data_IF_319543953900
#
_entry.id   IF_319543953900
#
_cell.length_a   1.000
_cell.length_b   1.000
_cell.length_c   1.000
_cell.angle_alpha   90.00
_cell.angle_beta   90.00
_cell.angle_gamma   90.00
#
_symmetry.space_group_name_H-M   'P 1'
#
loop_
_entity.id
_entity.type
_entity.pdbx_description
1 polymer ?
#
# COMPACT_ATOMS: atom_id res chain seq x y z
N UNK A 1 -10.61 -7.01 -32.73
CA UNK A 1 -8.96 -7.40 -32.90
C UNK A 1 -8.64 -7.19 -31.20
N UNK A 2 -7.39 -7.91 -30.90
CA UNK A 2 -6.78 -8.00 -29.56
C UNK A 2 -6.14 -6.55 -29.57
N UNK A 3 -6.90 -5.32 -29.18
CA UNK A 3 -6.28 -4.11 -28.85
C UNK A 3 -5.50 -3.68 -27.78
N UNK A 4 -4.94 -5.20 -27.04
CA UNK A 4 -4.52 -5.08 -25.75
C UNK A 4 -2.98 -5.50 -26.46
N UNK A 5 -2.84 -6.39 -27.51
CA UNK A 5 -1.15 -6.90 -27.89
C UNK A 5 -1.12 -6.59 -29.42
N UNK A 6 0.79 -6.01 -29.33
CA UNK A 6 1.02 -5.38 -30.42
C UNK A 6 2.64 -6.49 -31.25
N UNK A 7 1.94 -7.10 -32.09
CA UNK A 7 3.15 -8.02 -32.92
C UNK A 7 4.42 -6.83 -32.85
N UNK A 8 5.54 -7.22 -33.10
CA UNK A 8 6.47 -6.69 -32.52
C UNK A 8 6.79 -6.56 -34.53
N UNK A 9 7.66 -5.81 -35.32
CA UNK A 9 7.78 -5.86 -36.42
C UNK A 9 9.31 -5.31 -36.38
N UNK A 10 10.13 -5.52 -37.56
CA UNK A 10 11.84 -5.68 -37.65
C UNK A 10 12.17 -3.99 -37.78
N UNK A 11 12.81 -3.48 -36.85
CA UNK A 11 13.24 -2.73 -36.62
C UNK A 11 12.20 -1.79 -35.17
N UNK A 12 11.40 -2.15 -34.57
CA UNK A 12 10.76 -1.84 -33.38
C UNK A 12 11.89 -2.19 -32.28
N UNK A 13 11.46 -1.10 -31.57
CA UNK A 13 12.82 -1.12 -29.84
C UNK A 13 10.74 -0.82 -28.72
N UNK A 14 11.20 -1.55 -27.43
CA UNK A 14 10.36 -1.41 -26.56
C UNK A 14 9.94 0.04 -26.35
N UNK A 15 11.23 1.34 -26.82
CA UNK A 15 10.71 2.72 -26.70
C UNK A 15 9.22 2.98 -27.43
N UNK A 16 10.35 2.65 -29.08
CA UNK A 16 9.11 2.77 -30.21
C UNK A 16 7.71 2.36 -30.09
N UNK A 17 7.69 1.62 -29.66
CA UNK A 17 6.08 0.72 -29.36
C UNK A 17 5.74 1.32 -28.21
N UNK A 18 6.56 1.65 -26.87
CA UNK A 18 5.62 2.47 -25.94
C UNK A 18 4.69 3.42 -26.62
N UNK A 19 5.83 4.69 -27.19
CA UNK A 19 5.44 5.72 -27.91
C UNK A 19 4.43 5.21 -28.88
N UNK A 20 4.06 4.97 -29.81
CA UNK A 20 2.85 4.38 -30.67
C UNK A 20 1.82 4.16 -29.57
N UNK A 21 1.92 3.46 -28.68
CA UNK A 21 0.80 2.62 -27.95
C UNK A 21 0.61 4.21 -26.73
N UNK A 22 0.82 5.25 -26.70
CA UNK A 22 0.78 6.28 -25.88
C UNK A 22 0.83 5.57 -24.52
N UNK A 23 2.03 4.75 -24.02
CA UNK A 23 2.37 4.39 -22.89
C UNK A 23 3.93 3.88 -22.30
N UNK A 24 4.19 3.83 -21.17
CA UNK A 24 5.66 4.13 -20.92
C UNK A 24 6.85 2.62 -21.14
N UNK A 25 7.49 2.43 -21.49
CA UNK A 25 8.06 1.36 -21.44
C UNK A 25 7.97 0.69 -20.07
N UNK A 26 8.34 1.49 -19.01
CA UNK A 26 7.77 0.86 -17.49
C UNK A 26 6.74 0.21 -17.61
N UNK A 27 5.45 0.48 -18.14
CA UNK A 27 4.04 -0.17 -18.43
C UNK A 27 4.83 -1.18 -19.07
N UNK A 28 5.17 -1.34 -20.54
CA UNK A 28 5.25 -2.51 -20.90
C UNK A 28 6.23 -3.70 -20.59
N UNK A 29 7.35 -3.20 -19.35
CA UNK A 29 7.96 -4.13 -18.63
C UNK A 29 7.06 -4.57 -17.66
N UNK A 30 6.02 -4.38 -17.21
CA UNK A 30 5.44 -4.69 -16.33
C UNK A 30 4.21 -5.39 -16.81
N UNK A 31 3.73 -5.15 -17.84
CA UNK A 31 2.88 -6.23 -18.52
C UNK A 31 3.34 -7.27 -19.38
N UNK A 32 5.04 -7.58 -19.35
CA UNK A 32 5.54 -8.62 -19.86
C UNK A 32 6.74 -8.51 -19.07
N UNK A 33 6.54 -9.12 -17.90
CA UNK A 33 7.33 -9.45 -17.13
C UNK A 33 8.72 -10.13 -17.89
N UNK A 34 8.46 -11.54 -18.76
CA UNK A 34 9.79 -11.93 -19.23
C UNK A 34 10.41 -11.08 -19.90
N UNK A 35 10.30 -9.66 -20.42
CA UNK A 35 11.60 -8.58 -20.70
C UNK A 35 11.95 -7.90 -19.35
N UNK A 36 11.54 -8.32 -18.40
CA UNK A 36 12.01 -7.51 -17.06
C UNK A 36 13.66 -7.74 -17.10
N UNK A 37 14.32 -8.95 -17.73
CA UNK A 37 15.95 -9.19 -17.43
C UNK A 37 16.27 -8.43 -18.83
N UNK A 38 15.90 -8.96 -19.61
CA UNK A 38 16.29 -8.21 -20.76
C UNK A 38 15.63 -7.43 -21.53
N UNK A 39 15.19 -5.83 -21.13
CA UNK A 39 14.35 -5.14 -21.83
C UNK A 39 14.92 -4.76 -23.86
N UNK A 40 15.96 -5.39 -23.78
CA UNK A 40 16.51 -5.13 -25.58
C UNK A 40 16.07 -6.49 -26.04
N UNK A 41 15.40 -7.75 -25.56
CA UNK A 41 15.55 -8.77 -25.95
C UNK A 41 13.86 -8.40 -26.54
N UNK A 42 13.52 -7.47 -27.79
CA UNK A 42 12.44 -7.40 -28.75
C UNK A 42 12.48 -8.06 -30.05
N UNK A 43 12.10 -9.20 -30.48
CA UNK A 43 12.15 -10.25 -32.07
C UNK A 43 10.79 -9.67 -32.53
N UNK A 44 11.72 -9.29 -34.02
CA UNK A 44 10.19 -9.53 -34.89
C UNK A 44 9.19 -10.88 -34.65
N UNK A 45 7.74 -10.74 -34.18
CA UNK A 45 6.74 -11.94 -34.68
C UNK A 45 6.69 -11.50 -32.67
N UNK A 46 6.95 -11.17 -31.70
CA UNK A 46 7.30 -10.96 -30.20
C UNK A 46 5.40 -10.48 -30.51
N UNK A 47 4.89 -11.19 -29.75
CA UNK A 47 3.22 -10.56 -28.93
C UNK A 47 4.17 -9.76 -27.46
N UNK A 48 3.89 -8.47 -27.53
CA UNK A 48 3.88 -7.46 -26.54
C UNK A 48 2.17 -6.76 -26.16
N UNK A 49 2.15 -7.65 -24.83
CA UNK A 49 1.00 -6.90 -23.95
C UNK A 49 0.91 -5.12 -23.88
N UNK A 50 0.41 -4.23 -24.73
CA UNK A 50 0.34 -3.05 -24.28
C UNK A 50 -0.58 -2.48 -23.83
N UNK A 51 -1.66 -2.91 -23.59
CA UNK A 51 -2.35 -2.69 -22.24
C UNK A 51 -3.12 -4.17 -22.02
N UNK A 52 -3.21 -3.55 -20.34
CA UNK A 52 -4.12 -5.25 -19.73
C UNK A 52 -5.83 -5.27 -20.14
N UNK A 53 -5.94 -6.68 -19.74
CA UNK A 53 -6.96 -6.81 -20.20
C UNK A 53 -7.92 -6.24 -19.06
N UNK A 54 -8.40 -4.87 -19.37
CA UNK A 54 -9.56 -3.84 -18.87
C UNK A 54 -9.47 -2.72 -18.74
N UNK A 55 -10.10 -1.92 -19.21
CA UNK A 55 -10.22 -0.46 -19.08
C UNK A 55 -9.88 0.42 -18.09
N UNK A 56 -8.53 0.82 -18.04
CA UNK A 56 -7.63 1.83 -17.56
C UNK A 56 -6.31 2.02 -17.93
N UNK A 57 -5.83 3.00 -18.42
CA UNK A 57 -4.55 3.51 -18.53
C UNK A 57 -4.80 4.44 -17.55
N UNK A 58 -5.69 5.02 -17.07
CA UNK A 58 -5.30 5.88 -16.02
C UNK A 58 -4.61 5.04 -15.14
N UNK A 59 -3.65 5.26 -14.25
CA UNK A 59 -2.96 4.61 -12.87
C UNK A 59 -4.07 5.18 -11.38
N UNK A 60 -4.38 6.42 -11.83
CA UNK A 60 -5.10 6.89 -10.48
C UNK A 60 -5.54 6.02 -9.94
N UNK A 61 -5.94 6.19 -8.36
CA UNK A 61 -6.61 5.26 -7.41
C UNK A 61 -8.04 6.33 -7.14
N UNK A 62 -9.15 5.64 -6.86
CA UNK A 62 -10.15 6.46 -6.23
C UNK A 62 -10.26 6.24 -4.55
N UNK A 63 -9.93 4.97 -4.38
CA UNK A 63 -9.23 4.80 -2.79
C UNK A 63 -8.90 3.39 -2.53
N UNK A 64 -8.52 3.70 -1.24
CA UNK A 64 -8.14 1.93 -0.74
C UNK A 64 -8.93 1.91 0.52
N UNK A 65 -9.41 0.26 0.49
CA UNK A 65 -9.97 0.07 1.75
C UNK A 65 -9.47 -0.69 2.57
N UNK A 66 -8.93 -1.13 3.63
CA UNK A 66 -8.66 -1.82 5.01
C UNK A 66 -9.91 -2.13 5.36
N UNK A 67 -10.07 -4.08 5.51
CA UNK A 67 -10.91 -4.15 6.28
C UNK A 67 -10.60 -4.93 7.79
N UNK A 68 -9.61 -5.09 8.22
CA UNK A 68 -8.49 -5.92 9.24
C UNK A 68 -7.77 -7.03 9.11
N UNK A 69 -7.84 -7.75 7.42
CA UNK A 69 -7.53 -8.53 7.00
C UNK A 69 -7.04 -7.91 5.67
N UNK A 70 -7.17 -7.42 5.02
CA UNK A 70 -6.61 -6.87 3.88
C UNK A 70 -7.34 -5.04 3.07
N UNK A 71 -5.87 -5.24 3.12
CA UNK A 71 -5.99 -3.73 2.10
C UNK A 71 -6.08 -3.67 0.76
N UNK A 72 -7.44 -3.18 0.21
CA UNK A 72 -7.76 -3.27 -1.24
C UNK A 72 -8.04 -1.83 -1.98
N UNK A 73 -7.54 -2.13 -3.11
CA UNK A 73 -7.24 -0.86 -3.79
C UNK A 73 -7.93 -0.72 -5.09
N UNK A 74 -8.83 0.21 -5.63
CA UNK A 74 -9.64 0.49 -6.50
C UNK A 74 -8.60 1.98 -7.22
N UNK A 75 -9.31 1.45 -8.40
CA UNK A 75 -8.95 2.43 -9.62
C UNK A 75 -10.06 3.58 -10.00
N UNK A 76 -9.69 4.94 -10.66
CA UNK A 76 -10.69 5.65 -10.85
C UNK A 76 -12.06 5.45 -11.09
N UNK A 77 -12.17 4.19 -11.99
CA UNK A 77 -13.45 3.51 -12.37
C UNK A 77 -14.21 2.62 -10.99
N UNK A 78 -13.99 2.61 -9.97
CA UNK A 78 -13.71 1.66 -8.63
C UNK A 78 -13.79 0.22 -8.90
N UNK A 79 -12.92 -0.13 -9.91
CA UNK A 79 -12.97 -1.31 -10.13
C UNK A 79 -11.78 -1.85 -9.13
N UNK A 80 -11.51 -3.40 -8.58
CA UNK A 80 -10.75 -3.85 -7.53
C UNK A 80 -9.28 -3.35 -8.73
N UNK A 81 -8.05 -3.43 -8.32
CA UNK A 81 -6.73 -3.30 -9.18
C UNK A 81 -6.26 -4.47 -8.23
N UNK A 82 -6.59 -4.39 -7.08
CA UNK A 82 -5.28 -5.25 -6.33
C UNK A 82 -5.91 -5.29 -4.31
N UNK A 83 -5.36 -6.35 -4.26
CA UNK A 83 -5.36 -6.64 -2.68
C UNK A 83 -4.42 -7.40 -2.30
N UNK A 84 -4.18 -6.78 -1.02
CA UNK A 84 -2.84 -6.94 -0.16
C UNK A 84 -3.21 -7.50 1.21
N UNK A 85 -2.68 -8.37 1.59
CA UNK A 85 -2.86 -8.90 3.33
C UNK A 85 -1.91 -7.94 3.68
N UNK A 86 -2.90 -7.59 4.96
CA UNK A 86 -2.55 -6.24 5.59
C UNK A 86 -3.14 -6.69 7.32
N UNK A 87 -2.70 -6.45 8.42
CA UNK A 87 -2.96 -6.54 9.68
C UNK A 87 -3.02 -4.77 10.40
N UNK A 88 -3.87 -4.81 11.29
CA UNK A 88 -3.67 -3.80 12.38
C UNK A 88 -4.16 -4.22 13.44
N UNK A 89 -3.48 -3.85 14.84
CA UNK A 89 -3.78 -4.09 16.03
C UNK A 89 -2.52 -5.08 16.25
N UNK A 90 -2.83 -6.04 17.95
CA UNK A 90 -1.79 -6.97 18.24
C UNK A 90 -2.55 -8.15 18.75
N UNK A 91 -1.97 -9.14 17.31
CA UNK A 91 -2.36 -9.99 17.66
C UNK A 91 -2.36 -10.69 19.09
N UNK A 92 -2.40 -12.30 19.75
CA UNK A 92 -2.11 -13.06 20.59
C UNK A 92 -0.84 -13.31 20.29
N UNK A 93 0.27 -13.11 21.57
CA UNK A 93 1.41 -13.66 21.60
C UNK A 93 2.48 -12.31 20.54
N UNK A 94 1.60 -11.73 20.25
CA UNK A 94 3.09 -10.60 19.84
C UNK A 94 4.15 -9.96 20.59
N UNK A 95 5.43 -10.18 19.82
CA UNK A 95 6.27 -9.73 20.80
C UNK A 95 6.00 -8.26 21.42
N UNK A 96 6.09 -7.32 20.61
CA UNK A 96 5.16 -6.14 21.14
C UNK A 96 4.23 -6.24 22.30
N UNK A 97 3.30 -7.26 22.32
CA UNK A 97 2.45 -6.86 23.06
C UNK A 97 3.03 -7.44 24.57
N UNK A 98 3.78 -8.55 24.69
CA UNK A 98 4.64 -8.54 25.87
C UNK A 98 5.48 -7.59 26.17
N UNK A 99 5.97 -6.83 25.62
CA UNK A 99 6.96 -5.93 25.71
C UNK A 99 6.10 -4.71 26.47
N UNK A 100 4.88 -4.50 26.00
CA UNK A 100 4.37 -3.44 26.91
C UNK A 100 2.98 -3.69 27.63
N UNK A 101 3.16 -5.60 28.28
CA UNK A 101 2.71 -6.22 29.08
C UNK A 101 4.29 -5.93 30.37
N UNK A 102 5.12 -6.41 29.94
CA UNK A 102 6.73 -6.17 30.48
C UNK A 102 7.16 -4.40 30.70
N UNK A 103 6.97 -3.67 30.63
CA UNK A 103 6.64 -2.53 30.39
C UNK A 103 5.33 -1.51 31.31
N UNK A 104 4.86 -2.69 32.21
CA UNK A 104 3.81 -2.37 33.08
C UNK A 104 2.35 -2.12 32.73
N UNK A 105 1.77 -2.40 31.42
CA UNK A 105 0.26 -2.20 30.81
C UNK A 105 -0.53 -3.13 31.61
N UNK A 106 -1.13 -3.01 32.62
CA UNK A 106 -1.84 -3.93 33.23
C UNK A 106 -3.23 -4.01 32.46
N UNK A 107 -3.81 -3.65 31.83
CA UNK A 107 -4.49 -3.27 30.92
C UNK A 107 -5.17 -4.57 29.78
N UNK A 108 -3.28 -4.82 29.32
CA UNK A 108 -3.37 -5.85 28.35
C UNK A 108 -3.21 -7.49 28.91
N UNK A 109 -3.64 -8.02 28.26
CA UNK A 109 -3.39 -9.60 28.28
C UNK A 109 -2.76 -10.05 26.97
N UNK A 110 -1.41 -10.96 27.44
CA UNK A 110 -1.38 -11.92 25.73
C UNK A 110 -2.01 -12.79 25.67
N UNK A 111 -2.57 -13.19 25.63
CA UNK A 111 -3.81 -14.06 24.88
C UNK A 111 -4.91 -13.38 24.86
N UNK A 112 -5.39 -11.86 24.54
CA UNK A 112 -6.21 -11.50 23.74
C UNK A 112 -5.71 -11.27 22.59
N UNK A 113 -6.95 -10.82 21.62
CA UNK A 113 -6.50 -10.77 20.08
C UNK A 113 -6.90 -9.11 19.86
N UNK A 114 -6.42 -8.28 20.16
CA UNK A 114 -6.37 -6.92 19.85
C UNK A 114 -6.01 -6.46 18.14
N UNK A 115 -6.49 -7.22 17.55
CA UNK A 115 -6.83 -7.28 16.06
C UNK A 115 -8.07 -6.75 15.72
N UNK A 116 -9.26 -7.44 16.86
CA UNK A 116 -10.78 -6.60 16.93
C UNK A 116 -11.00 -5.54 16.88
N UNK A 117 -11.81 -5.13 15.65
CA UNK A 117 -12.63 -3.95 16.21
C UNK A 117 -13.01 -3.31 17.22
N UNK A 118 -13.33 -4.13 18.31
CA UNK A 118 -14.26 -3.68 19.66
C UNK A 118 -12.58 -3.33 20.42
N UNK A 119 -11.15 -3.26 19.90
CA UNK A 119 -10.35 -2.82 20.64
C UNK A 119 -9.92 -1.66 20.35
N UNK A 120 -10.38 -1.37 19.14
CA UNK A 120 -9.65 0.29 18.68
C UNK A 120 -9.43 1.44 19.33
N UNK A 121 -9.97 1.45 20.66
CA UNK A 121 -9.76 2.70 21.45
C UNK A 121 -8.62 1.86 22.31
N UNK A 122 -8.26 0.60 22.72
CA UNK A 122 -6.94 0.37 23.35
C UNK A 122 -5.59 1.32 22.97
N UNK A 123 -5.10 2.22 23.41
CA UNK A 123 -4.05 2.57 22.76
C UNK A 123 -2.61 1.86 23.20
N UNK A 124 -2.09 1.49 21.86
CA UNK A 124 -0.61 0.78 21.58
C UNK A 124 -0.92 -0.39 21.45
N UNK A 125 -2.57 -1.25 21.24
CA UNK A 125 -2.60 -1.88 20.87
C UNK A 125 -3.50 -2.60 19.99
N UNK A 126 -4.59 -1.80 20.27
CA UNK A 126 -5.67 -1.67 19.46
C UNK A 126 -5.35 -1.79 17.88
N UNK A 127 -6.15 -2.03 16.49
CA UNK A 127 -6.11 -1.22 15.61
C UNK A 127 -6.32 -0.16 15.03
N UNK A 128 -6.41 0.38 14.09
CA UNK A 128 -6.68 1.81 13.00
C UNK A 128 -8.07 1.89 13.63
N UNK A 129 -8.49 3.24 14.21
CA UNK A 129 -10.09 3.36 14.08
C UNK A 129 -10.64 3.76 13.02
N UNK A 130 -12.00 2.94 12.31
CA UNK A 130 -12.77 2.98 11.50
C UNK A 130 -12.64 5.02 11.43
N UNK A 131 -12.01 4.95 10.37
CA UNK A 131 -12.63 6.61 9.73
C UNK A 131 -11.77 6.64 8.12
N UNK A 132 -12.00 7.85 7.44
CA UNK A 132 -11.19 7.83 6.38
C UNK A 132 -9.94 8.39 6.37
N UNK A 133 -8.58 8.29 6.33
CA UNK A 133 -7.64 8.45 6.11
C UNK A 133 -7.14 8.93 4.83
N UNK A 134 -6.52 9.50 4.86
CA UNK A 134 -5.80 10.59 3.29
C UNK A 134 -4.01 10.29 3.42
N UNK A 135 -3.88 9.13 2.56
CA UNK A 135 -2.38 9.32 1.95
C UNK A 135 -2.01 10.44 0.90
N UNK A 136 -0.91 11.23 1.61
CA UNK A 136 -0.33 12.38 0.70
C UNK A 136 0.57 11.77 -0.29
N UNK A 137 0.25 11.66 -1.16
CA UNK A 137 1.51 11.68 -2.53
C UNK A 137 1.85 12.93 -2.62
N UNK A 138 3.67 12.60 -2.59
CA UNK A 138 5.01 13.56 -2.44
C UNK A 138 6.12 13.06 -3.28
N UNK A 139 7.03 14.23 -4.42
CA UNK A 139 7.45 13.32 -4.59
C UNK A 139 9.16 13.01 -4.14
N UNK A 140 9.40 11.51 -3.69
CA UNK A 140 10.19 11.33 -3.39
C UNK A 140 9.96 10.95 -2.21
N UNK A 141 8.62 10.07 -2.11
CA UNK A 141 7.92 9.76 -0.81
C UNK A 141 9.02 8.97 0.00
N UNK A 142 9.10 9.55 1.11
CA UNK A 142 10.17 9.26 2.08
C UNK A 142 10.26 7.36 1.96
N UNK A 143 10.48 6.46 1.92
CA UNK A 143 10.72 5.13 1.46
C UNK A 143 12.20 5.06 2.47
N UNK A 144 11.78 5.47 4.08
CA UNK A 144 12.85 5.83 4.79
C UNK A 144 12.59 4.34 5.82
N UNK A 145 14.08 3.90 5.53
CA UNK A 145 14.34 3.35 6.69
C UNK A 145 14.77 3.82 8.25
N UNK A 146 14.25 4.96 8.10
CA UNK A 146 14.55 6.28 9.23
C UNK A 146 13.66 5.68 10.90
N UNK A 147 14.81 5.97 11.86
CA UNK A 147 14.88 6.40 13.11
C UNK A 147 13.52 7.32 13.29
N UNK A 148 13.04 8.03 12.24
CA UNK A 148 12.93 9.64 12.42
C UNK A 148 11.13 9.57 12.38
N UNK A 149 10.07 8.38 12.42
CA UNK A 149 9.09 7.78 13.19
C UNK A 149 9.26 8.28 14.93
N UNK A 150 10.18 8.30 15.53
CA UNK A 150 10.57 8.51 17.04
C UNK A 150 9.97 7.27 17.40
N UNK A 151 9.48 6.01 17.02
CA UNK A 151 9.39 4.71 17.71
C UNK A 151 10.13 3.55 17.72
N UNK A 152 11.65 4.28 17.27
CA UNK A 152 12.61 2.94 17.89
C UNK A 152 12.88 1.43 17.16
N UNK A 153 11.78 1.22 16.59
CA UNK A 153 10.95 -0.39 15.99
C UNK A 153 11.41 -0.70 14.76
N UNK A 154 11.71 0.62 13.63
CA UNK A 154 12.05 0.19 12.78
C UNK A 154 10.77 -0.70 11.40
N UNK A 155 10.73 0.52 10.22
CA UNK A 155 9.79 0.10 9.61
C UNK A 155 9.57 -0.84 8.74
N UNK A 156 10.39 -2.17 9.23
CA UNK A 156 10.97 -3.45 7.65
C UNK A 156 11.34 -2.46 6.61
N UNK A 157 10.28 -2.68 5.61
CA UNK A 157 10.77 -2.40 3.85
C UNK A 157 10.75 -0.26 3.89
N UNK A 158 9.57 -0.31 5.14
CA UNK A 158 9.55 1.01 4.83
C UNK A 158 7.98 1.10 4.77
N UNK A 159 7.05 2.78 4.66
CA UNK A 159 5.95 2.93 4.84
C UNK A 159 5.41 4.41 4.50
N UNK A 160 4.22 4.87 4.92
CA UNK A 160 3.98 6.31 4.57
C UNK A 160 2.90 6.63 5.87
N UNK A 161 2.98 7.98 6.42
CA UNK A 161 2.06 8.81 7.33
C UNK A 161 0.46 9.22 6.98
N UNK A 162 -0.47 8.40 7.46
CA UNK A 162 -1.44 8.40 7.21
C UNK A 162 -2.14 10.25 7.87
N UNK A 163 -2.72 11.29 7.39
CA UNK A 163 -3.37 11.89 7.87
C UNK A 163 -4.53 11.88 8.23
N UNK A 164 -5.61 12.43 9.28
CA UNK A 164 -6.38 12.04 9.67
C UNK A 164 -8.10 12.81 9.25
N UNK A 165 -8.90 12.39 9.05
CA UNK A 165 -9.92 13.46 9.09
C UNK A 165 -10.28 14.49 10.14
N UNK A 166 -11.27 15.54 9.72
CA UNK A 166 -11.56 16.45 10.82
C UNK A 166 -11.73 16.12 12.16
N UNK A 167 -12.51 15.03 12.00
CA UNK A 167 -13.13 14.20 12.99
C UNK A 167 -12.15 13.21 13.88
N UNK A 168 -11.41 12.75 13.32
CA UNK A 168 -10.14 11.98 14.01
C UNK A 168 -9.10 13.41 14.99
N UNK A 169 -8.40 13.96 14.57
CA UNK A 169 -7.93 14.99 14.90
C UNK A 169 -8.59 16.04 16.07
N UNK A 170 -9.98 15.90 16.16
CA UNK A 170 -10.68 16.48 17.32
C UNK A 170 -11.04 15.51 18.66
N UNK A 171 -10.46 14.30 18.44
CA UNK A 171 -10.04 13.39 19.55
C UNK A 171 -9.02 13.25 19.50
N UNK A 172 -8.47 13.36 18.66
CA UNK A 172 -6.62 13.57 19.03
C UNK A 172 -6.65 14.32 19.70
N UNK A 173 -6.89 15.88 19.21
CA UNK A 173 -6.72 17.27 20.37
C UNK A 173 -6.99 17.28 22.35
N UNK A 174 -8.25 15.90 22.15
CA UNK A 174 -8.82 15.64 23.65
C UNK A 174 -7.76 13.87 24.25
N UNK A 175 -6.38 13.90 23.86
CA UNK A 175 -5.56 12.93 24.05
C UNK A 175 -5.30 11.94 23.35
N UNK A 176 -6.06 11.70 22.18
CA UNK A 176 -6.30 10.19 21.17
C UNK A 176 -4.81 9.67 20.80
N UNK A 177 -5.12 9.28 19.70
CA UNK A 177 -4.25 8.16 19.28
C UNK A 177 -3.14 8.87 18.25
N UNK A 178 -1.95 9.32 18.04
CA UNK A 178 -1.23 9.65 17.37
C UNK A 178 -0.62 9.36 16.57
N UNK A 179 -0.66 9.52 14.93
CA UNK A 179 0.58 9.51 14.13
C UNK A 179 -0.14 7.71 13.26
N UNK A 180 -0.70 7.72 12.39
CA UNK A 180 -1.20 6.29 12.13
C UNK A 180 0.00 6.10 11.11
N UNK A 181 -0.05 4.87 10.10
CA UNK A 181 0.83 4.60 9.29
C UNK A 181 0.50 3.54 8.52
N UNK A 182 1.04 3.33 7.21
CA UNK A 182 0.96 1.93 6.27
C UNK A 182 1.68 2.00 5.67
N UNK A 183 2.42 0.80 6.21
CA UNK A 183 3.67 0.38 6.18
C UNK A 183 3.82 -1.08 5.93
N UNK A 184 4.85 -1.31 5.96
CA UNK A 184 5.48 -3.28 5.88
C UNK A 184 5.56 -3.49 7.04
N UNK A 185 4.92 -4.67 7.76
CA UNK A 185 5.11 -5.47 8.75
C UNK A 185 6.15 -6.02 9.06
N UNK A 186 6.98 -5.85 8.72
CA UNK A 186 8.27 -6.26 8.67
C UNK A 186 8.41 -7.70 9.14
N UNK A 187 7.36 -8.58 9.14
CA UNK A 187 7.10 -9.99 9.60
C UNK A 187 6.93 -10.20 11.13
N UNK A 188 7.18 -9.04 11.78
CA UNK A 188 6.33 -8.88 13.22
C UNK A 188 4.90 -8.75 13.27
N UNK A 189 4.30 -9.94 14.10
CA UNK A 189 2.82 -10.24 13.87
C UNK A 189 2.46 -8.71 14.97
N UNK A 190 1.85 -8.11 13.24
CA UNK A 190 1.13 -7.09 13.85
C UNK A 190 1.75 -5.53 14.09
N UNK A 191 0.63 -4.55 14.31
CA UNK A 191 0.45 -3.82 14.30
C UNK A 191 0.08 -2.57 15.19
N UNK A 192 0.44 -1.76 16.09
CA UNK A 192 -0.17 -0.78 17.08
C UNK A 192 -1.09 0.29 16.58
N UNK A 193 -1.80 -0.33 15.88
CA UNK A 193 -3.10 0.74 15.20
C UNK A 193 -2.71 1.45 14.48
N UNK A 194 -1.85 0.86 12.96
CA UNK A 194 -1.49 1.05 11.89
C UNK A 194 -1.96 -0.21 10.96
N UNK A 195 -1.88 0.46 9.96
CA UNK A 195 -1.97 -0.60 8.51
C UNK A 195 -0.66 -1.20 8.04
N UNK A 196 -0.78 -2.82 8.77
CA UNK A 196 1.09 -3.38 8.31
C UNK A 196 0.46 -4.16 7.17
N UNK A 197 1.16 -3.96 6.08
CA UNK A 197 1.44 -5.13 4.88
C UNK A 197 2.07 -5.77 5.06
N UNK A 198 1.78 -7.31 5.16
CA UNK A 198 2.62 -8.58 5.14
C UNK A 198 3.71 -8.61 5.06
N UNK A 199 3.91 -8.68 3.37
CA UNK A 199 4.70 -9.08 2.69
C UNK A 199 5.44 -7.50 1.77
N UNK A 200 7.25 -7.40 1.79
CA UNK A 200 7.75 -6.93 1.53
C UNK A 200 7.62 -6.70 -0.34
N UNK A 201 7.35 -7.66 -1.22
CA UNK A 201 7.07 -7.71 -2.47
C UNK A 201 6.05 -6.84 -2.64
N UNK A 202 4.80 -6.78 -1.38
CA UNK A 202 3.50 -6.38 -1.89
C UNK A 202 3.31 -4.94 -1.93
N UNK A 203 4.67 -4.68 -0.77
CA UNK A 203 4.67 -2.59 -0.36
C UNK A 203 5.57 -2.53 -1.35
N UNK A 204 5.94 -2.74 -2.38
CA UNK A 204 7.33 -2.58 -3.32
C UNK A 204 6.15 -2.32 -4.36
N UNK A 205 4.78 -3.15 -4.75
CA UNK A 205 4.26 -2.87 -5.88
C UNK A 205 3.18 -2.32 -5.13
N UNK A 206 3.09 -1.84 -4.26
CA UNK A 206 1.77 -0.58 -3.42
C UNK A 206 2.84 0.65 -4.28
N UNK A 207 4.31 0.73 -3.63
CA UNK A 207 4.26 2.09 -4.05
C UNK A 207 4.70 2.32 -5.54
N UNK A 208 4.97 1.30 -6.44
CA UNK A 208 5.03 1.55 -8.04
C UNK A 208 3.64 2.29 -8.03
N UNK A 209 2.55 1.20 -7.20
CA UNK A 209 1.34 1.96 -7.86
C UNK A 209 1.03 3.33 -7.73
N UNK A 210 1.70 3.78 -6.57
CA UNK A 210 1.31 5.06 -5.76
C UNK A 210 2.39 6.29 -6.26
N UNK A 211 3.40 5.71 -6.94
CA UNK A 211 4.56 6.34 -7.65
C UNK A 211 4.00 7.24 -8.78
N UNK A 212 2.56 5.95 -9.85
CA UNK A 212 2.59 6.05 -11.02
C UNK A 212 0.89 7.02 -11.00
N UNK A 213 0.30 6.80 -9.65
CA UNK A 213 -0.99 7.70 -9.82
C UNK A 213 0.03 9.78 -9.70
N UNK A 214 0.86 9.67 -8.72
CA UNK A 214 1.50 10.73 -8.33
C UNK A 214 1.98 10.96 -9.70
N UNK A 215 2.59 10.45 -10.66
CA UNK A 215 3.33 11.00 -11.59
C UNK A 215 2.01 11.75 -12.97
N UNK A 216 0.67 11.14 -12.61
CA UNK A 216 -0.31 11.62 -13.67
C UNK A 216 -0.88 12.77 -12.48
N UNK A 217 -0.36 13.31 -11.30
CA UNK A 217 -0.78 14.44 -10.90
C UNK A 217 -1.71 14.18 -9.67
N UNK A 218 -1.69 13.12 -9.59
CA UNK A 218 -2.77 12.42 -8.10
C UNK A 218 -1.44 13.23 -6.91
N UNK A 219 -2.69 13.89 -5.89
CA UNK A 219 -2.20 14.13 -4.58
C UNK A 219 -2.40 13.45 -3.41
N UNK A 220 -3.42 12.58 -3.58
CA UNK A 220 -3.80 12.21 -2.11
C UNK A 220 -4.71 11.15 -2.28
N UNK A 221 -4.68 10.30 -1.71
CA UNK A 221 -5.31 8.85 -1.95
C UNK A 221 -6.28 8.55 -0.83
N UNK A 222 -7.26 8.74 -0.49
CA UNK A 222 -8.47 8.44 0.94
C UNK A 222 -8.14 7.00 0.93
N UNK A 223 -8.15 6.72 2.34
CA UNK A 223 -8.21 5.10 2.81
C UNK A 223 -9.04 5.07 3.51
N UNK A 224 -10.24 4.19 3.46
CA UNK A 224 -11.31 3.96 3.92
C UNK A 224 -11.15 3.00 5.09
N UNK A 225 -11.13 2.81 6.17
CA UNK A 225 -11.08 1.73 7.55
C UNK A 225 -12.59 1.75 7.62
N UNK A 226 -12.93 0.19 7.29
CA UNK A 226 -13.83 -0.59 7.85
C UNK A 226 -13.72 -2.17 7.92
N UNK A 227 -13.95 -2.45 9.59
CA UNK A 227 -13.88 -3.56 10.16
C UNK A 227 -15.31 -4.51 9.43
N UNK A 228 -15.11 -5.96 9.29
CA UNK A 228 -16.51 -6.57 9.09
C UNK A 228 -16.60 -6.90 10.08
#
# INVERSE_FOLDING_TARGET
>A
MPDNVHIVVRGETLTSIAKKHSVTTTTLLMLNPSLRKNPNHIIPGMAIIIRGTGNSLDPRISKMVFNGEKLNIYSISDRLVVSYSAISGLPPHAPHLAQLIAKGRKDLNVDVDYTQSKYQNVNGAGPIPEDTYKLKLKLNMPYDKSKAAGDGAGWGEGGWILTESLTGKLDNFFGGRYGFFLHHDGGAKGTSGCIGIRKAKDMKQLKALLSRAQMKGQQIVPIEVKYK
#
